data_IF_672038011812
#
_entry.id   IF_672038011812
#
_cell.length_a   1.000
_cell.length_b   1.000
_cell.length_c   1.000
_cell.angle_alpha   90.00
_cell.angle_beta   90.00
_cell.angle_gamma   90.00
#
_symmetry.space_group_name_H-M   'P 1'
#
loop_
_entity.id
_entity.type
_entity.pdbx_description
1 polymer ?
#
# COMPACT_ATOMS: atom_id res chain seq x y z
N UNK A 1 40.13 -67.28 -41.36
CA UNK A 1 40.79 -65.90 -41.13
C UNK A 1 39.75 -65.05 -40.63
N UNK A 2 38.72 -64.88 -39.68
CA UNK A 2 37.86 -64.47 -39.66
C UNK A 2 37.85 -62.60 -38.92
N UNK A 3 37.56 -61.65 -39.31
CA UNK A 3 37.79 -60.44 -38.46
C UNK A 3 36.45 -59.92 -38.16
N UNK A 4 36.49 -59.82 -36.89
CA UNK A 4 35.63 -59.38 -35.85
C UNK A 4 35.50 -57.97 -36.01
N UNK A 5 34.30 -57.30 -36.65
CA UNK A 5 34.95 -55.62 -36.31
C UNK A 5 33.66 -55.61 -34.74
N UNK A 6 34.19 -54.66 -34.35
CA UNK A 6 33.81 -54.44 -32.74
C UNK A 6 33.37 -53.38 -32.83
N UNK A 7 31.94 -52.52 -33.05
CA UNK A 7 30.98 -51.21 -33.08
C UNK A 7 30.98 -50.74 -31.72
N UNK A 8 31.85 -49.75 -31.65
CA UNK A 8 31.84 -48.99 -29.90
C UNK A 8 30.66 -48.17 -30.52
N UNK A 9 29.66 -48.40 -29.72
CA UNK A 9 28.54 -47.08 -29.10
C UNK A 9 28.73 -46.24 -28.06
N UNK A 10 29.37 -45.10 -28.57
CA UNK A 10 29.82 -43.74 -27.73
C UNK A 10 27.85 -43.40 -27.36
N UNK A 11 27.49 -43.58 -26.03
CA UNK A 11 26.40 -42.98 -25.81
C UNK A 11 26.99 -41.44 -24.89
N UNK A 12 25.99 -40.33 -26.30
CA UNK A 12 25.94 -39.39 -25.97
C UNK A 12 24.88 -38.61 -24.52
N UNK A 13 25.03 -38.88 -23.14
CA UNK A 13 24.30 -38.36 -22.18
C UNK A 13 23.99 -36.39 -22.67
N UNK A 14 22.85 -36.69 -22.69
CA UNK A 14 22.87 -34.76 -22.66
C UNK A 14 22.20 -34.63 -21.29
N UNK A 15 22.71 -34.40 -20.61
CA UNK A 15 22.22 -33.58 -19.17
C UNK A 15 21.67 -32.32 -19.52
N UNK A 16 20.30 -32.25 -19.97
CA UNK A 16 19.02 -31.12 -20.09
C UNK A 16 19.46 -30.77 -18.52
N UNK A 17 20.02 -29.61 -18.01
CA UNK A 17 19.74 -28.84 -16.89
C UNK A 17 18.85 -28.10 -17.28
N UNK A 18 17.70 -28.64 -16.03
CA UNK A 18 16.37 -28.14 -16.11
C UNK A 18 16.76 -27.17 -15.27
N UNK A 19 17.00 -25.77 -15.43
CA UNK A 19 17.30 -24.42 -14.52
C UNK A 19 15.73 -24.58 -14.17
N UNK A 20 15.02 -24.81 -12.74
CA UNK A 20 14.38 -24.71 -12.20
C UNK A 20 14.13 -23.43 -11.84
N UNK A 21 13.62 -22.40 -12.52
CA UNK A 21 13.51 -20.28 -12.48
C UNK A 21 12.50 -20.62 -11.14
N UNK A 22 13.68 -20.30 -10.31
CA UNK A 22 12.71 -20.23 -8.97
C UNK A 22 11.46 -18.80 -9.20
N UNK A 23 10.88 -18.94 -8.79
CA UNK A 23 9.50 -18.14 -9.74
C UNK A 23 9.66 -16.73 -8.31
N UNK A 24 10.25 -15.58 -8.71
CA UNK A 24 10.39 -14.42 -8.44
C UNK A 24 9.33 -13.99 -6.95
N UNK A 25 9.66 -14.19 -5.58
CA UNK A 25 8.62 -14.10 -4.51
C UNK A 25 7.99 -12.57 -4.84
N UNK A 26 6.44 -12.48 -4.87
CA UNK A 26 5.73 -11.25 -5.15
C UNK A 26 5.67 -10.64 -3.75
N UNK A 27 5.29 -9.79 -3.57
CA UNK A 27 5.09 -8.36 -2.56
C UNK A 27 4.39 -7.58 -3.10
N UNK A 28 3.10 -7.54 -1.36
CA UNK A 28 2.24 -6.04 -1.92
C UNK A 28 2.68 -4.78 -0.88
N UNK A 29 2.89 -4.10 -1.77
CA UNK A 29 3.44 -2.69 -1.19
C UNK A 29 2.17 -1.47 -1.27
N UNK A 30 2.33 -0.28 -0.36
CA UNK A 30 2.16 0.73 -0.38
C UNK A 30 3.12 1.53 -0.48
N UNK A 31 2.85 2.70 -1.88
CA UNK A 31 3.64 3.74 -1.55
C UNK A 31 2.91 5.05 -1.07
N UNK A 32 3.28 5.85 0.12
CA UNK A 32 2.69 6.51 1.10
C UNK A 32 3.27 7.91 1.46
N UNK A 33 2.58 8.97 2.01
CA UNK A 33 3.11 10.06 2.50
C UNK A 33 2.61 9.93 4.46
N UNK A 34 3.84 9.82 5.06
CA UNK A 34 3.82 10.38 6.23
C UNK A 34 3.43 11.76 6.79
N UNK A 35 2.39 12.02 7.50
CA UNK A 35 1.87 13.21 7.98
C UNK A 35 2.98 13.80 8.83
N UNK A 36 3.07 15.33 8.99
CA UNK A 36 3.29 16.19 10.25
C UNK A 36 2.73 15.58 11.53
N UNK A 37 3.26 16.42 12.36
CA UNK A 37 2.84 15.85 14.09
C UNK A 37 0.95 16.73 13.94
N UNK A 38 0.94 17.65 13.16
CA UNK A 38 -0.35 18.31 13.24
C UNK A 38 -1.68 16.87 13.08
N UNK A 39 -1.46 16.73 11.19
CA UNK A 39 -2.63 15.34 10.80
C UNK A 39 -2.35 14.05 12.07
N UNK A 40 -1.17 13.87 12.61
CA UNK A 40 -0.79 12.63 13.70
C UNK A 40 -1.68 12.99 15.10
N UNK A 41 -1.69 14.39 15.26
CA UNK A 41 -2.75 14.85 16.62
C UNK A 41 -3.82 14.61 16.56
N UNK A 42 -4.81 14.97 15.30
CA UNK A 42 -6.06 14.59 14.84
C UNK A 42 -6.04 13.01 14.78
N UNK A 43 -5.60 12.79 14.28
CA UNK A 43 -5.65 11.02 13.84
C UNK A 43 -5.46 10.34 15.63
N UNK A 44 -4.68 10.63 16.38
CA UNK A 44 -4.63 9.96 17.55
C UNK A 44 -6.21 10.43 18.46
N UNK A 45 -6.46 11.31 17.98
CA UNK A 45 -7.73 12.35 19.11
C UNK A 45 -8.77 11.20 18.31
N UNK A 46 -8.51 10.76 17.20
CA UNK A 46 -10.10 10.31 16.03
C UNK A 46 -10.07 9.06 16.57
N UNK A 47 -8.81 8.49 16.63
CA UNK A 47 -8.54 6.85 16.61
C UNK A 47 -9.16 6.62 18.48
N UNK A 48 -8.65 7.46 19.40
CA UNK A 48 -9.20 7.73 20.65
C UNK A 48 -10.66 7.42 21.07
N UNK A 49 -11.09 8.55 20.36
CA UNK A 49 -12.41 8.70 20.17
C UNK A 49 -13.61 6.88 19.14
N UNK A 50 -13.03 6.62 18.07
CA UNK A 50 -13.45 5.23 17.85
C UNK A 50 -13.12 4.01 18.81
N UNK A 51 -12.07 3.51 19.62
CA UNK A 51 -11.95 2.92 20.42
C UNK A 51 -12.62 2.76 21.32
N UNK A 52 -12.88 3.70 21.97
CA UNK A 52 -14.11 3.98 23.38
C UNK A 52 -15.41 3.72 22.83
N UNK A 53 -15.64 3.88 21.49
CA UNK A 53 -17.01 2.83 21.22
C UNK A 53 -16.66 1.42 20.56
N UNK A 54 -16.04 1.25 19.79
CA UNK A 54 -15.57 0.30 19.60
C UNK A 54 -13.84 -0.89 19.92
N UNK A 55 -13.69 -0.86 21.02
CA UNK A 55 -12.46 -1.50 21.91
C UNK A 55 -11.79 -2.80 20.52
N UNK A 56 -12.93 -3.34 20.20
CA UNK A 56 -12.22 -3.99 19.37
C UNK A 56 -11.77 -3.90 17.66
N UNK A 57 -11.58 -2.17 17.61
CA UNK A 57 -10.79 -1.64 16.61
C UNK A 57 -9.56 -1.66 16.65
N UNK A 58 -8.15 -1.18 15.76
CA UNK A 58 -6.84 -1.31 16.38
C UNK A 58 -6.50 0.20 16.77
N UNK A 59 -5.68 0.53 17.50
CA UNK A 59 -5.18 1.04 18.02
C UNK A 59 -3.79 1.79 16.65
N UNK A 60 -3.69 3.17 16.52
CA UNK A 60 -2.69 3.76 15.69
C UNK A 60 -1.14 3.33 16.39
N UNK A 61 -0.64 2.67 16.15
CA UNK A 61 0.74 2.18 16.41
C UNK A 61 1.83 1.35 15.22
N UNK A 62 2.64 0.85 14.91
CA UNK A 62 3.48 0.65 14.25
C UNK A 62 3.12 -0.40 13.03
N UNK A 63 2.25 -0.83 13.27
CA UNK A 63 1.63 -1.79 12.10
C UNK A 63 0.14 -1.41 11.52
N UNK A 64 -0.11 0.10 12.27
CA UNK A 64 -1.45 0.83 11.80
C UNK A 64 -1.15 2.60 11.93
N UNK A 65 -0.16 2.68 11.07
CA UNK A 65 0.83 4.44 10.87
C UNK A 65 -0.61 4.87 10.01
N UNK A 66 -0.72 6.35 10.99
CA UNK A 66 -1.30 7.00 9.99
C UNK A 66 -1.12 7.73 8.72
N UNK A 67 -1.34 7.38 7.39
CA UNK A 67 -0.37 7.55 5.72
C UNK A 67 -1.50 8.32 5.17
N UNK A 68 -0.98 8.37 4.03
CA UNK A 68 -1.76 8.79 2.71
C UNK A 68 -1.58 8.05 1.72
N UNK A 69 -2.36 6.94 1.69
CA UNK A 69 -2.10 6.07 0.11
C UNK A 69 -1.61 6.74 -1.04
N UNK A 70 -0.65 6.61 -1.38
CA UNK A 70 -0.36 6.77 -3.10
C UNK A 70 -0.99 5.97 -4.22
N UNK A 71 -0.30 4.68 -4.09
CA UNK A 71 -0.47 4.25 -4.76
C UNK A 71 -0.43 2.60 -3.77
N UNK A 72 -0.99 0.96 -3.72
CA UNK A 72 -1.04 -0.05 -3.80
C UNK A 72 -0.90 -1.06 -5.06
N UNK A 73 0.55 -1.91 -4.82
CA UNK A 73 0.56 -2.58 -6.16
C UNK A 73 1.48 -4.22 -5.46
N UNK A 74 0.84 -5.09 -6.25
CA UNK A 74 2.09 -6.20 -6.03
C UNK A 74 3.15 -5.75 -6.69
N UNK A 75 4.07 -6.50 -6.38
CA UNK A 75 5.75 -5.45 -7.19
C UNK A 75 6.74 -7.22 -6.83
N UNK A 76 7.81 -7.84 -7.75
CA UNK A 76 8.47 -8.67 -7.55
C UNK A 76 9.75 -8.33 -5.91
N UNK A 77 9.91 -9.18 -5.59
CA UNK A 77 10.76 -8.58 -4.35
C UNK A 77 11.98 -8.57 -4.98
N UNK A 78 12.39 -8.70 -5.82
CA UNK A 78 14.01 -8.35 -6.46
C UNK A 78 13.58 -6.91 -7.45
N UNK A 79 12.71 -6.67 -7.64
CA UNK A 79 12.28 -5.29 -8.20
C UNK A 79 12.42 -4.16 -7.25
N UNK A 80 12.42 -4.03 -5.81
CA UNK A 80 12.03 -3.47 -4.80
C UNK A 80 13.21 -2.10 -5.15
N UNK A 81 14.05 -2.78 -5.36
CA UNK A 81 15.37 -1.63 -5.20
C UNK A 81 15.33 -0.34 -6.54
N UNK A 82 14.67 -0.84 -7.37
CA UNK A 82 14.28 -0.39 -8.70
C UNK A 82 12.97 0.46 -8.48
N UNK A 83 12.00 -0.06 -7.75
CA UNK A 83 10.50 0.50 -7.17
C UNK A 83 10.79 2.38 -6.21
N UNK A 84 11.95 1.27 -5.58
CA UNK A 84 12.52 2.78 -4.51
C UNK A 84 13.15 3.82 -5.39
N UNK A 85 14.30 3.46 -5.77
CA UNK A 85 14.70 4.28 -6.95
C UNK A 85 13.60 5.34 -7.44
N UNK A 86 12.83 4.63 -8.66
CA UNK A 86 11.87 5.09 -9.57
C UNK A 86 10.99 6.23 -8.14
N UNK A 87 10.10 5.80 -7.09
CA UNK A 87 9.42 6.32 -6.49
C UNK A 87 10.51 7.77 -5.82
N UNK A 88 11.47 7.52 -5.31
CA UNK A 88 12.52 8.75 -4.68
C UNK A 88 12.82 10.02 -6.12
N UNK A 89 12.76 9.42 -7.53
CA UNK A 89 12.76 10.87 -8.25
C UNK A 89 11.70 11.03 -8.21
N UNK A 90 10.61 10.85 -8.43
CA UNK A 90 9.20 11.54 -8.52
C UNK A 90 8.75 12.49 -7.21
N UNK A 91 9.40 11.78 -5.68
CA UNK A 91 8.92 12.51 -4.76
C UNK A 91 10.14 13.64 -4.30
N UNK A 92 11.17 13.36 -4.92
CA UNK A 92 12.47 15.02 -4.83
C UNK A 92 11.75 15.84 -6.19
N UNK A 93 11.18 15.32 -7.05
CA UNK A 93 10.76 15.97 -8.79
C UNK A 93 9.70 16.92 -7.78
N UNK A 94 8.81 16.54 -7.29
CA UNK A 94 7.38 17.00 -6.65
C UNK A 94 7.11 17.63 -5.46
N UNK A 95 8.78 18.66 -4.66
CA UNK A 95 9.16 18.70 -3.76
C UNK A 95 7.83 18.82 -2.57
N UNK A 96 7.35 17.43 -2.02
CA UNK A 96 6.65 16.51 -1.60
C UNK A 96 6.45 17.55 -0.09
N UNK A 97 7.45 17.78 0.14
CA UNK A 97 7.67 18.72 1.95
C UNK A 97 7.24 19.99 2.11
N UNK A 98 7.41 20.44 0.78
CA UNK A 98 6.79 21.88 0.63
C UNK A 98 5.19 22.12 0.30
N UNK A 99 4.39 20.64 -0.13
CA UNK A 99 3.06 20.48 0.17
C UNK A 99 2.47 20.97 1.23
N UNK A 100 1.04 21.68 1.12
CA UNK A 100 0.12 22.09 2.27
C UNK A 100 -1.16 21.55 1.95
N UNK A 101 -1.28 20.45 2.31
CA UNK A 101 -2.43 19.46 2.44
C UNK A 101 -3.64 19.89 3.23
N UNK A 102 -5.01 20.43 2.75
CA UNK A 102 -5.85 20.35 3.80
C UNK A 102 -6.86 19.00 4.14
N UNK A 103 -7.16 19.01 5.63
CA UNK A 103 -8.06 17.53 6.11
C UNK A 103 -9.58 18.77 6.13
N UNK A 104 -10.29 18.27 5.33
CA UNK A 104 -11.49 18.87 5.46
C UNK A 104 -12.82 18.29 5.67
N UNK A 105 -13.09 16.92 5.94
CA UNK A 105 -14.14 15.86 6.43
C UNK A 105 -13.92 14.81 7.23
N UNK A 106 -14.43 14.42 7.95
CA UNK A 106 -14.65 12.77 8.54
C UNK A 106 -15.17 12.11 6.95
N UNK A 107 -14.96 11.10 7.18
CA UNK A 107 -14.92 9.75 5.83
C UNK A 107 -15.07 8.04 6.71
N UNK A 108 -15.78 7.09 5.82
CA UNK A 108 -15.44 5.80 6.50
C UNK A 108 -15.50 4.92 4.88
N UNK A 109 -15.07 4.11 4.61
CA UNK A 109 -15.20 3.03 3.75
C UNK A 109 -16.03 2.15 4.66
N UNK A 110 -17.06 1.20 3.92
CA UNK A 110 -17.64 0.16 4.79
C UNK A 110 -16.90 -0.72 4.19
N UNK A 111 -17.07 -1.79 5.70
CA UNK A 111 -16.58 -3.29 5.50
C UNK A 111 -17.62 -3.94 6.07
N UNK A 112 -18.70 -4.72 5.97
CA UNK A 112 -20.18 -5.18 6.60
C UNK A 112 -20.52 -4.34 7.50
N UNK A 113 -20.86 -4.62 8.55
CA UNK A 113 -21.47 -3.66 10.06
C UNK A 113 -20.65 -2.91 10.33
N UNK A 114 -18.99 -2.71 10.32
CA UNK A 114 -18.48 -1.87 10.87
C UNK A 114 -17.92 -0.87 9.23
N UNK A 115 -16.84 0.33 9.38
CA UNK A 115 -16.22 0.26 8.56
C UNK A 115 -14.97 1.48 9.02
N UNK A 116 -13.74 0.93 7.98
CA UNK A 116 -12.23 2.15 8.42
C UNK A 116 -12.95 3.62 8.41
N UNK A 117 -12.78 4.44 9.42
CA UNK A 117 -13.16 5.90 9.23
C UNK A 117 -11.52 6.22 8.81
N UNK A 118 -11.58 7.54 8.35
CA UNK A 118 -10.71 8.00 8.19
C UNK A 118 -10.90 9.93 8.19
N UNK A 119 -9.78 10.68 8.01
CA UNK A 119 -10.10 11.87 7.83
C UNK A 119 -9.76 12.62 6.40
N UNK A 120 -10.58 12.82 5.79
CA UNK A 120 -10.28 13.08 3.82
C UNK A 120 -9.12 14.83 4.31
N UNK A 121 -8.92 14.49 2.92
CA UNK A 121 -7.76 15.60 2.11
C UNK A 121 -8.41 16.03 0.95
N UNK A 122 -8.28 17.50 0.81
CA UNK A 122 -8.61 18.13 -0.49
C UNK A 122 -7.83 17.35 -1.76
N UNK A 123 -8.48 16.71 -2.51
CA UNK A 123 -7.58 16.52 -4.07
C UNK A 123 -6.88 17.66 -4.93
N UNK A 124 -5.63 18.42 -4.12
CA UNK A 124 -4.89 19.14 -4.90
C UNK A 124 -5.00 19.02 -6.47
N UNK A 125 -4.33 19.61 -7.35
CA UNK A 125 -3.97 19.81 -8.41
C UNK A 125 -2.33 18.72 -7.93
N UNK A 126 -1.65 18.88 -7.21
CA UNK A 126 -0.39 18.75 -6.77
C UNK A 126 -0.69 17.05 -6.04
N UNK A 127 -1.31 16.40 -5.14
CA UNK A 127 -1.24 15.43 -4.85
C UNK A 127 -2.03 14.74 -6.03
N UNK A 128 -2.55 15.10 -6.84
CA UNK A 128 -3.07 13.79 -7.41
C UNK A 128 -2.33 14.30 -8.61
N UNK A 129 -1.54 14.61 -9.27
CA UNK A 129 -0.21 14.67 -9.87
C UNK A 129 0.58 13.56 -9.56
N UNK A 130 0.95 13.75 -8.36
CA UNK A 130 2.07 13.29 -7.51
C UNK A 130 1.95 11.49 -7.58
N UNK A 131 -0.07 11.23 -7.35
CA UNK A 131 -0.45 10.22 -7.60
C UNK A 131 -0.04 9.53 -8.88
N UNK A 132 -0.22 9.97 -9.95
CA UNK A 132 -0.26 9.87 -11.03
C UNK A 132 1.12 9.16 -11.85
N UNK A 133 2.12 10.31 -11.23
CA UNK A 133 3.58 9.99 -11.33
C UNK A 133 3.86 8.89 -10.74
N UNK A 134 3.56 8.89 -9.70
CA UNK A 134 4.09 7.75 -8.54
C UNK A 134 3.45 6.32 -9.77
N UNK A 135 2.29 6.41 -10.13
CA UNK A 135 1.81 5.31 -10.64
C UNK A 135 2.63 5.01 -12.17
N UNK A 136 3.18 6.00 -12.68
CA UNK A 136 3.56 5.79 -13.85
C UNK A 136 5.09 5.28 -13.68
N UNK A 137 5.82 5.49 -12.67
CA UNK A 137 6.81 5.59 -12.58
C UNK A 137 7.46 4.05 -12.00
N UNK A 138 6.03 3.26 -11.73
CA UNK A 138 5.97 2.01 -10.15
C UNK A 138 5.49 1.54 -11.68
N UNK A 139 5.06 1.51 -12.66
CA UNK A 139 3.94 0.53 -13.41
C UNK A 139 5.09 -0.72 -14.32
N UNK A 140 6.47 -0.14 -14.79
CA UNK A 140 6.93 -1.25 -14.85
C UNK A 140 7.84 -2.54 -14.41
N UNK A 141 7.64 -2.21 -13.04
CA UNK A 141 7.94 -3.30 -12.05
C UNK A 141 6.35 -4.03 -11.18
N UNK A 142 5.50 -3.48 -11.73
CA UNK A 142 4.38 -4.00 -11.37
C UNK A 142 4.21 -5.44 -11.73
N UNK A 143 3.47 -6.43 -11.06
CA UNK A 143 2.52 -7.34 -11.22
C UNK A 143 1.14 -7.27 -11.20
N UNK A 144 0.35 -7.76 -11.81
CA UNK A 144 -1.07 -7.72 -11.67
C UNK A 144 -1.92 -8.30 -10.37
N UNK A 145 -1.08 -9.18 -10.12
CA UNK A 145 -1.70 -10.00 -8.50
C UNK A 145 -0.66 -10.55 -8.04
N UNK A 146 -0.94 -10.83 -6.85
CA UNK A 146 -0.19 -11.88 -5.60
C UNK A 146 -0.93 -12.85 -4.87
N UNK A 147 -0.06 -13.48 -4.81
CA UNK A 147 -0.66 -14.67 -3.66
C UNK A 147 -0.97 -13.69 -2.33
N UNK A 148 -1.50 -14.78 -1.01
CA UNK A 148 -1.64 -14.04 0.01
C UNK A 148 -0.57 -13.61 0.81
N UNK A 149 0.25 -14.48 1.02
CA UNK A 149 1.61 -14.34 1.34
C UNK A 149 2.57 -13.23 0.87
N UNK A 150 2.14 -12.55 -0.02
CA UNK A 150 2.26 -11.58 -0.46
C UNK A 150 2.57 -10.20 0.52
N UNK A 151 1.77 -10.43 1.62
CA UNK A 151 0.84 -9.62 2.77
C UNK A 151 1.92 -10.00 3.74
N UNK A 152 2.16 -9.26 5.05
CA UNK A 152 2.74 -9.41 6.21
C UNK A 152 2.18 -10.98 7.07
N UNK A 153 0.57 -11.22 6.48
CA UNK A 153 -0.15 -12.13 7.60
C UNK A 153 -1.37 -12.22 6.73
N UNK A 154 -1.85 -12.98 6.34
CA UNK A 154 -3.31 -13.68 5.86
C UNK A 154 -4.16 -13.45 7.21
N UNK A 155 -5.20 -13.24 6.79
CA UNK A 155 -6.81 -13.28 7.58
C UNK A 155 -7.05 -14.85 8.04
N UNK A 156 -7.40 -14.67 8.98
CA UNK A 156 -8.23 -15.73 9.47
C UNK A 156 -9.55 -16.70 8.33
N UNK A 157 -9.94 -15.46 7.66
CA UNK A 157 -11.13 -15.93 6.19
C UNK A 157 -10.32 -16.00 5.23
N UNK A 158 -10.48 -16.59 4.51
CA UNK A 158 -10.39 -16.57 2.85
C UNK A 158 -10.86 -15.96 1.94
N UNK A 159 -12.49 -15.71 2.44
CA UNK A 159 -13.15 -14.55 1.97
C UNK A 159 -11.92 -13.54 2.12
N UNK A 160 -11.52 -12.97 3.15
CA UNK A 160 -11.42 -12.04 3.20
C UNK A 160 -9.73 -11.81 2.49
N UNK A 161 -9.14 -12.74 2.58
CA UNK A 161 -7.94 -12.53 1.71
C UNK A 161 -8.02 -12.73 0.09
N UNK A 162 -9.30 -13.05 -0.31
CA UNK A 162 -9.63 -13.28 -1.85
C UNK A 162 -10.06 -11.43 -1.87
N UNK A 163 -10.62 -10.60 -1.06
CA UNK A 163 -11.33 -9.73 -0.99
C UNK A 163 -9.96 -8.35 -1.26
N UNK A 164 -8.95 -8.73 -0.45
CA UNK A 164 -7.28 -7.91 -0.33
C UNK A 164 -6.43 -7.88 -1.51
N UNK A 165 -6.83 -9.23 -2.06
CA UNK A 165 -5.71 -9.47 -3.24
C UNK A 165 -6.53 -9.18 -4.66
N UNK A 166 -7.65 -8.99 -4.46
CA UNK A 166 -8.78 -7.88 -5.06
C UNK A 166 -8.48 -6.68 -5.26
N UNK A 167 -8.56 -5.89 -4.34
CA UNK A 167 -8.11 -4.59 -3.73
C UNK A 167 -7.14 -4.15 -4.36
N UNK A 168 -6.21 -4.84 -4.18
CA UNK A 168 -4.66 -4.36 -4.82
C UNK A 168 -4.52 -4.17 -5.85
N UNK A 169 -4.55 -5.52 -6.71
CA UNK A 169 -5.13 -5.48 -8.21
C UNK A 169 -5.65 -4.76 -8.62
N UNK A 170 -7.00 -4.38 -8.17
CA UNK A 170 -7.73 -3.11 -8.93
C UNK A 170 -7.72 -1.84 -8.15
N UNK A 171 -6.42 -1.59 -7.48
CA UNK A 171 -6.27 -0.22 -6.79
C UNK A 171 -6.14 1.05 -7.72
N UNK A 172 -5.29 0.96 -8.96
CA UNK A 172 -5.02 2.08 -10.00
C UNK A 172 -6.44 2.43 -10.79
N UNK A 173 -7.35 1.39 -11.16
CA UNK A 173 -8.52 1.89 -11.63
C UNK A 173 -9.70 2.17 -10.94
N UNK A 174 -9.69 1.94 -9.66
CA UNK A 174 -10.80 2.31 -9.02
C UNK A 174 -10.21 3.55 -7.69
N UNK A 175 -8.88 3.25 -7.53
CA UNK A 175 -8.44 4.58 -6.72
C UNK A 175 -7.68 5.50 -7.18
N UNK A 176 -7.46 6.26 -8.47
CA UNK A 176 -6.66 7.16 -8.98
C UNK A 176 -7.23 8.02 -10.09
N UNK A 177 -7.29 8.99 -10.48
CA UNK A 177 -7.33 10.30 -11.09
C UNK A 177 -8.71 10.82 -10.43
N UNK A 178 -10.02 10.84 -11.52
CA UNK A 178 -11.20 11.46 -10.64
C UNK A 178 -11.69 10.93 -9.35
N UNK A 179 -10.77 9.13 -9.01
CA UNK A 179 -11.65 8.56 -7.70
C UNK A 179 -10.42 8.24 -6.72
N UNK A 180 -9.64 9.64 -7.02
CA UNK A 180 -8.79 9.67 -5.68
C UNK A 180 -9.52 10.52 -4.64
N UNK A 181 -9.79 9.90 -3.50
CA UNK A 181 -9.79 9.89 -2.20
C UNK A 181 -8.53 10.10 -1.24
N UNK A 182 -7.79 11.04 -1.44
CA UNK A 182 -6.98 11.08 -0.38
C UNK A 182 -6.90 11.02 0.71
N UNK A 183 -7.20 10.32 2.15
CA UNK A 183 -7.26 10.26 3.32
C UNK A 183 -6.22 9.83 3.88
N UNK A 184 -6.45 10.09 5.62
CA UNK A 184 -5.63 9.17 6.69
C UNK A 184 -6.66 8.37 7.40
N UNK A 185 -6.33 7.04 7.21
CA UNK A 185 -7.02 6.44 8.32
C UNK A 185 -6.91 6.39 9.47
N UNK A 186 -8.11 6.26 10.52
CA UNK A 186 -7.94 6.82 11.66
C UNK A 186 -8.33 5.27 12.87
N UNK A 187 -8.92 4.39 12.29
CA UNK A 187 -9.60 3.40 13.38
C UNK A 187 -10.82 2.68 12.49
N UNK A 188 -11.89 2.10 13.05
CA UNK A 188 -12.89 1.29 13.04
C UNK A 188 -13.73 1.39 13.78
N UNK A 189 -15.11 1.59 13.07
CA UNK A 189 -16.05 1.43 14.40
C UNK A 189 -17.45 1.09 13.40
N UNK A 190 -18.46 0.72 14.34
CA UNK A 190 -19.59 0.27 14.04
C UNK A 190 -20.21 1.27 13.08
N UNK A 191 -20.61 0.81 11.89
CA UNK A 191 -21.13 1.96 10.67
C UNK A 191 -22.47 3.26 11.25
N UNK A 192 -23.10 2.90 11.75
CA UNK A 192 -24.37 3.54 12.42
C UNK A 192 -23.56 4.92 13.43
N UNK A 193 -22.33 4.46 14.43
CA UNK A 193 -21.69 5.56 14.37
C UNK A 193 -20.91 6.18 13.43
N UNK A 194 -20.40 5.89 12.62
CA UNK A 194 -19.96 6.39 11.59
C UNK A 194 -20.48 7.66 10.75
N UNK A 195 -21.92 7.28 10.75
CA UNK A 195 -22.80 7.45 9.82
C UNK A 195 -23.25 8.74 10.21
N UNK A 196 -23.23 8.90 12.10
CA UNK A 196 -23.56 10.14 12.74
C UNK A 196 -22.52 10.86 12.62
N UNK A 197 -21.08 10.83 12.95
CA UNK A 197 -19.94 11.43 12.71
C UNK A 197 -19.32 12.07 11.28
N UNK A 198 -19.72 11.49 10.49
CA UNK A 198 -19.65 11.85 8.96
C UNK A 198 -20.60 13.45 9.10
N UNK A 199 -21.80 13.40 9.76
CA UNK A 199 -22.60 14.77 9.87
C UNK A 199 -22.27 15.63 10.56
N UNK A 200 -21.42 15.25 11.72
CA UNK A 200 -20.57 16.37 12.76
C UNK A 200 -19.49 17.58 11.88
N UNK A 201 -19.47 18.24 12.26
CA UNK A 201 -18.74 19.71 11.66
C UNK A 201 -17.60 19.59 12.13
N UNK A 202 -16.93 19.95 10.62
CA UNK A 202 -15.25 19.14 10.50
C UNK A 202 -14.47 20.56 10.93
N UNK A 203 -13.74 20.65 11.39
CA UNK A 203 -12.83 22.21 11.83
C UNK A 203 -12.11 22.07 10.84
N UNK A 204 -11.77 22.04 9.62
CA UNK A 204 -10.74 22.12 8.53
C UNK A 204 -9.51 22.56 9.11
N UNK A 205 -8.39 21.66 8.73
CA UNK A 205 -6.98 22.25 9.45
C UNK A 205 -5.32 21.88 8.27
N UNK A 206 -4.75 22.76 8.08
CA UNK A 206 -3.79 22.72 7.07
C UNK A 206 -2.53 21.99 7.81
N UNK A 207 -2.33 20.62 6.96
CA UNK A 207 -0.72 19.58 7.31
C UNK A 207 0.37 19.57 6.31
N UNK A 208 1.47 19.03 6.70
CA UNK A 208 2.54 18.88 5.17
C UNK A 208 2.71 17.11 5.82
N UNK A 209 3.17 16.80 4.50
CA UNK A 209 4.14 15.38 4.40
C UNK A 209 5.07 15.87 5.33
N UNK A 210 5.43 14.74 6.17
CA UNK A 210 6.63 15.07 7.10
C UNK A 210 7.67 13.92 6.23
N UNK A 211 7.25 13.37 5.47
CA UNK A 211 8.29 12.00 4.93
C UNK A 211 7.45 11.05 3.90
N UNK A 212 7.96 10.30 2.99
CA UNK A 212 7.43 9.12 2.53
C UNK A 212 7.97 8.14 2.78
N UNK A 213 7.04 7.07 2.51
CA UNK A 213 7.40 5.61 2.51
C UNK A 213 7.36 4.58 1.63
N UNK A 214 7.86 3.46 2.05
CA UNK A 214 7.50 2.22 1.26
C UNK A 214 7.04 1.14 2.35
N UNK A 215 5.85 0.30 2.01
CA UNK A 215 5.60 -0.65 3.46
C UNK A 215 5.27 -1.63 2.53
N UNK A 216 5.49 -2.95 3.08
CA UNK A 216 4.47 -4.01 2.98
C UNK A 216 3.27 -3.88 3.28
N UNK A 217 2.45 -4.31 2.96
CA UNK A 217 0.92 -4.26 3.23
C UNK A 217 0.57 -5.71 4.18
N UNK A 218 -0.43 -5.41 4.87
CA UNK A 218 -0.75 -6.28 6.18
C UNK A 218 -2.32 -6.72 6.15
N UNK A 219 -2.83 -7.05 7.28
CA UNK A 219 -4.60 -7.28 7.13
C UNK A 219 -5.05 -6.17 6.85
N UNK A 220 -6.67 -6.26 5.66
CA UNK A 220 -7.13 -5.02 5.88
C UNK A 220 -6.53 -3.70 5.08
N UNK A 221 -4.99 -4.26 4.02
CA UNK A 221 -4.21 -2.98 3.75
C UNK A 221 -3.67 -2.41 4.12
N UNK A 222 -3.37 -2.81 5.77
CA UNK A 222 -2.49 -1.32 6.29
C UNK A 222 -1.21 -1.52 6.31
N UNK A 223 -0.59 -0.41 6.62
CA UNK A 223 1.04 -0.04 6.26
C UNK A 223 1.64 -0.96 7.26
N UNK A 224 2.13 -2.19 7.46
CA UNK A 224 2.02 -3.01 8.49
C UNK A 224 3.82 -3.46 8.55
N UNK A 225 4.77 -3.53 7.73
CA UNK A 225 6.21 -3.28 7.78
C UNK A 225 6.81 -2.57 6.93
N UNK A 226 7.58 -1.26 7.72
CA UNK A 226 8.04 -0.26 6.72
C UNK A 226 9.44 -0.96 5.84
N UNK A 227 9.70 -0.78 4.41
CA UNK A 227 10.99 -1.60 3.87
C UNK A 227 11.85 -0.21 3.24
N UNK A 228 10.98 1.00 3.10
CA UNK A 228 11.95 2.36 2.90
C UNK A 228 11.17 3.00 3.56
N UNK A 229 12.28 4.23 4.00
CA UNK A 229 11.69 5.54 4.28
C UNK A 229 12.64 6.79 2.80
N UNK A 230 12.21 7.77 3.13
CA UNK A 230 12.59 8.90 2.82
C UNK A 230 12.41 10.33 3.51
N UNK A 231 13.26 10.81 4.55
CA UNK A 231 12.94 12.25 4.84
C UNK A 231 13.04 12.96 4.60
N UNK A 232 12.01 14.11 4.02
CA UNK A 232 11.57 15.09 3.06
C UNK A 232 12.39 16.40 3.98
N UNK A 233 13.53 16.48 3.78
CA UNK A 233 13.83 17.65 4.40
C UNK A 233 13.46 18.86 3.87
N UNK A 234 12.79 19.99 4.86
CA UNK A 234 12.08 21.27 4.38
C UNK A 234 13.13 21.85 3.89
#
# INVERSE_FOLDING_TARGET
>A
MRIQTVLVAVVVSVLASIATSAQSKVIAIDILLEPDSTMLRYSDANNARLLAVFPKGFALDAEHRPHITLIQRFVRTEDLGKVYAAAEKVLVSANVNAMKLEAFKYYYAPVGAVGVAGICVKPTPEIIKLQADIIAAVKPFAVESGPIDAFTAAHDNPANDAALIQYVSTFVPKMSGENFNPHVSTGIAPRVYLDKMNTEAFQSFVFSPAGAAVYQLGPFGTAAKKLKAWELKP
#
